data_IF_917308053670
#
_entry.id   IF_917308053670
#
_cell.length_a   1.000
_cell.length_b   1.000
_cell.length_c   1.000
_cell.angle_alpha   90.00
_cell.angle_beta   90.00
_cell.angle_gamma   90.00
#
_symmetry.space_group_name_H-M   'P 1'
#
loop_
_entity.id
_entity.type
_entity.pdbx_description
1 polymer ?
#
# COMPACT_ATOMS: atom_id res chain seq x y z
N UNK A 1 24.84 8.19 -27.27
CA UNK A 1 23.46 7.68 -26.06
C UNK A 1 23.08 8.78 -26.47
N UNK A 2 21.44 9.25 -26.71
CA UNK A 2 20.34 10.44 -26.78
C UNK A 2 20.32 10.61 -25.36
N UNK A 3 20.29 11.58 -25.16
CA UNK A 3 19.91 12.10 -23.57
C UNK A 3 18.50 11.80 -23.11
N UNK A 4 17.57 11.23 -23.91
CA UNK A 4 16.31 10.37 -23.46
C UNK A 4 17.13 9.16 -23.00
N UNK A 5 18.19 8.49 -23.45
CA UNK A 5 18.35 6.94 -23.03
C UNK A 5 19.24 7.11 -21.86
N UNK A 6 19.93 8.14 -21.81
CA UNK A 6 20.55 8.55 -20.13
C UNK A 6 19.33 9.34 -19.20
N UNK A 7 18.69 10.07 -19.55
CA UNK A 7 17.33 10.23 -18.09
C UNK A 7 16.67 9.08 -17.84
N UNK A 8 16.65 8.32 -18.94
CA UNK A 8 16.39 6.92 -18.43
C UNK A 8 17.18 6.03 -17.88
N UNK A 9 18.15 5.95 -17.79
CA UNK A 9 19.18 5.38 -17.38
C UNK A 9 19.41 5.74 -15.44
N UNK A 10 19.37 6.81 -15.72
CA UNK A 10 19.28 7.86 -14.10
C UNK A 10 17.90 7.45 -13.58
N UNK A 11 16.70 7.28 -14.54
CA UNK A 11 15.82 7.32 -13.56
C UNK A 11 15.27 5.55 -12.64
N UNK A 12 15.73 4.81 -13.73
CA UNK A 12 15.24 3.21 -13.39
C UNK A 12 16.88 2.28 -13.22
N UNK A 13 18.56 3.15 -13.71
CA UNK A 13 19.30 2.08 -13.34
C UNK A 13 19.99 2.48 -12.18
N UNK A 14 20.77 3.69 -12.02
CA UNK A 14 21.24 4.69 -11.17
C UNK A 14 20.54 4.73 -9.59
N UNK A 15 19.49 4.86 -9.73
CA UNK A 15 18.28 4.87 -8.64
C UNK A 15 17.83 3.91 -8.22
N UNK A 16 18.58 3.85 -7.11
CA UNK A 16 18.43 1.99 -6.33
C UNK A 16 17.62 1.88 -5.91
N UNK A 17 16.25 2.73 -5.39
CA UNK A 17 15.06 2.82 -4.57
C UNK A 17 13.62 2.54 -6.21
N UNK A 18 13.43 2.84 -7.22
CA UNK A 18 12.99 2.87 -8.31
C UNK A 18 13.28 1.47 -8.94
N UNK A 19 14.34 0.90 -9.49
CA UNK A 19 14.77 -0.68 -9.65
C UNK A 19 13.57 -1.60 -8.41
N UNK A 20 14.43 -1.34 -7.12
CA UNK A 20 13.70 -2.18 -5.79
C UNK A 20 11.98 -2.15 -6.04
N UNK A 21 11.54 -0.71 -6.18
CA UNK A 21 10.46 -0.69 -5.93
C UNK A 21 9.54 -1.47 -7.08
N UNK A 22 9.71 -0.87 -8.28
CA UNK A 22 9.09 -1.48 -9.33
C UNK A 22 9.35 -3.70 -9.08
N UNK A 23 10.64 -3.78 -8.90
CA UNK A 23 10.47 -5.56 -8.45
C UNK A 23 9.80 -5.37 -7.48
N UNK A 24 9.75 -5.16 -6.30
CA UNK A 24 8.96 -5.38 -5.33
C UNK A 24 7.11 -5.70 -5.72
N UNK A 25 6.45 -4.52 -6.14
CA UNK A 25 5.56 -4.33 -6.30
C UNK A 25 4.76 -4.95 -7.61
N UNK A 26 5.64 -5.66 -8.31
CA UNK A 26 5.42 -6.42 -9.50
C UNK A 26 5.40 -7.84 -9.08
N UNK A 27 6.02 -8.38 -7.85
CA UNK A 27 6.56 -9.85 -7.85
C UNK A 27 7.84 -10.39 -8.51
N UNK A 28 8.46 -9.14 -9.20
CA UNK A 28 9.43 -9.26 -10.25
C UNK A 28 9.14 -9.76 -11.62
N UNK A 29 7.92 -9.86 -12.09
CA UNK A 29 7.19 -9.94 -13.19
C UNK A 29 7.78 -8.91 -14.31
N UNK A 30 8.98 -9.12 -14.82
CA UNK A 30 8.90 -8.74 -16.31
C UNK A 30 7.93 -7.21 -16.74
N UNK A 31 7.22 -7.93 -17.50
CA UNK A 31 6.00 -7.90 -17.88
C UNK A 31 5.68 -6.35 -17.03
N UNK A 32 5.18 -6.59 -15.90
CA UNK A 32 4.39 -5.98 -15.07
C UNK A 32 5.76 -4.74 -14.72
N UNK A 33 6.73 -4.90 -14.90
CA UNK A 33 7.76 -3.99 -14.17
C UNK A 33 8.25 -2.82 -15.84
N UNK A 34 7.72 -3.40 -17.04
CA UNK A 34 7.62 -2.81 -18.32
C UNK A 34 6.59 -1.47 -18.55
N UNK A 35 5.69 -2.43 -17.81
CA UNK A 35 4.26 -1.65 -17.63
C UNK A 35 4.07 -0.49 -17.09
N UNK A 36 4.30 -0.66 -15.62
CA UNK A 36 4.97 0.42 -14.72
C UNK A 36 6.00 1.52 -15.20
N UNK A 37 6.70 1.12 -15.92
CA UNK A 37 7.79 1.58 -16.20
C UNK A 37 7.40 2.70 -17.23
N UNK A 38 6.54 1.97 -18.02
CA UNK A 38 5.87 3.01 -19.02
C UNK A 38 5.00 3.78 -18.88
N UNK A 39 3.59 3.65 -17.56
CA UNK A 39 3.21 4.25 -17.00
C UNK A 39 4.05 5.61 -15.87
N UNK A 40 5.37 5.48 -15.47
CA UNK A 40 5.79 6.57 -15.02
C UNK A 40 6.46 7.52 -16.00
N UNK A 41 6.85 6.88 -16.83
CA UNK A 41 7.38 7.91 -18.16
C UNK A 41 6.71 8.64 -18.76
N UNK A 42 5.54 7.79 -18.56
CA UNK A 42 4.14 9.10 -19.69
C UNK A 42 3.74 9.88 -18.72
N UNK A 43 4.27 9.76 -17.04
CA UNK A 43 3.42 10.71 -15.88
C UNK A 43 3.50 11.88 -16.26
N UNK A 44 2.47 12.67 -16.59
CA UNK A 44 2.89 14.30 -16.35
C UNK A 44 3.34 14.68 -15.27
N UNK A 45 3.33 13.82 -14.11
CA UNK A 45 4.31 14.65 -13.07
C UNK A 45 5.81 14.23 -13.16
N UNK A 46 6.07 13.32 -13.87
CA UNK A 46 7.71 13.14 -14.37
C UNK A 46 8.39 14.53 -14.88
N UNK A 47 7.67 14.59 -15.93
CA UNK A 47 8.19 16.02 -16.88
C UNK A 47 9.43 15.23 -17.34
N UNK A 48 9.34 14.45 -18.41
CA UNK A 48 10.35 14.04 -18.98
C UNK A 48 11.09 14.50 -20.02
N UNK A 49 10.34 15.57 -20.33
CA UNK A 49 10.75 16.89 -21.42
C UNK A 49 11.35 17.25 -20.80
N UNK A 50 11.12 18.42 -19.40
CA UNK A 50 11.79 18.93 -18.53
C UNK A 50 13.50 18.59 -18.64
N UNK A 51 13.15 17.18 -18.36
CA UNK A 51 14.19 16.56 -17.69
C UNK A 51 15.57 16.18 -18.77
N UNK A 52 15.05 16.37 -20.19
CA UNK A 52 15.68 16.17 -21.76
C UNK A 52 16.49 17.31 -22.11
N UNK A 53 15.79 18.30 -21.49
CA UNK A 53 15.71 19.61 -21.96
C UNK A 53 16.96 20.57 -20.55
N UNK A 54 16.77 20.46 -20.01
CA UNK A 54 17.28 21.05 -19.11
C UNK A 54 18.74 20.59 -18.75
N UNK A 55 19.98 20.87 -19.42
CA UNK A 55 21.52 20.81 -19.28
C UNK A 55 21.71 20.66 -18.04
N UNK A 56 21.99 21.42 -17.27
CA UNK A 56 22.50 22.26 -16.27
C UNK A 56 22.31 21.51 -14.99
N UNK A 57 20.88 21.40 -13.77
CA UNK A 57 20.56 20.71 -12.97
C UNK A 57 19.53 20.31 -12.70
N UNK A 58 19.48 18.55 -12.91
CA UNK A 58 18.54 18.56 -12.72
C UNK A 58 18.31 17.64 -11.64
N UNK A 59 17.08 18.02 -10.21
CA UNK A 59 17.51 17.24 -8.78
C UNK A 59 17.45 16.41 -9.13
N UNK A 60 17.93 15.17 -8.56
CA UNK A 60 17.49 13.88 -9.40
C UNK A 60 16.33 13.62 -8.69
N UNK A 61 15.43 12.50 -9.16
CA UNK A 61 14.28 12.10 -8.66
C UNK A 61 14.22 12.18 -7.66
N UNK A 62 13.41 12.31 -6.66
CA UNK A 62 13.39 11.73 -5.10
C UNK A 62 12.17 10.90 -5.34
N UNK A 63 12.02 9.61 -3.90
CA UNK A 63 11.46 9.04 -4.20
C UNK A 63 9.67 9.55 -4.21
N UNK A 64 9.44 10.87 -3.31
CA UNK A 64 8.07 11.47 -3.48
C UNK A 64 7.28 10.86 -4.96
N UNK A 65 8.08 11.88 -5.65
CA UNK A 65 7.62 12.10 -7.33
C UNK A 65 7.49 10.85 -7.98
N UNK A 66 8.49 9.94 -7.15
CA UNK A 66 8.45 8.56 -8.86
C UNK A 66 7.22 7.75 -7.83
N UNK A 67 7.02 7.76 -6.72
CA UNK A 67 5.61 7.63 -6.19
C UNK A 67 4.37 8.54 -6.48
N UNK A 68 4.79 9.43 -6.45
CA UNK A 68 3.37 10.40 -7.04
C UNK A 68 3.21 9.95 -8.93
N UNK A 69 4.08 10.04 -9.17
CA UNK A 69 4.24 9.20 -10.93
C UNK A 69 3.47 7.92 -11.16
N UNK A 70 3.90 7.32 -10.41
CA UNK A 70 3.52 5.62 -10.15
C UNK A 70 1.95 5.55 -10.21
N UNK A 71 1.36 6.26 -8.85
CA UNK A 71 -0.01 6.56 -8.66
C UNK A 71 -1.11 7.36 -9.37
N UNK A 72 -0.46 8.34 -10.05
CA UNK A 72 -1.14 8.87 -10.78
C UNK A 72 -0.99 8.58 -12.33
N UNK A 73 0.14 7.95 -12.75
CA UNK A 73 0.08 8.09 -14.01
C UNK A 73 -0.01 8.60 -15.37
N UNK A 74 -0.76 8.12 -16.06
CA UNK A 74 -1.50 9.30 -17.61
C UNK A 74 -2.30 9.53 -16.95
N UNK A 75 -2.78 10.66 -16.82
CA UNK A 75 -4.33 11.26 -16.36
C UNK A 75 -5.41 10.61 -17.50
N UNK A 76 -5.06 9.82 -18.47
CA UNK A 76 -6.05 9.32 -19.61
C UNK A 76 -6.51 7.70 -19.02
N UNK A 77 -5.42 7.17 -18.61
CA UNK A 77 -5.23 6.00 -17.97
C UNK A 77 -5.76 6.05 -16.75
N UNK A 78 -6.10 6.87 -16.02
CA UNK A 78 -6.72 6.78 -14.63
C UNK A 78 -8.18 6.91 -14.47
N UNK A 79 -8.86 7.64 -15.94
CA UNK A 79 -10.49 7.57 -15.74
C UNK A 79 -11.05 6.01 -16.47
N UNK A 80 -9.93 5.36 -16.96
CA UNK A 80 -10.49 3.91 -17.79
C UNK A 80 -10.15 2.93 -16.93
N UNK A 81 -9.45 3.06 -16.07
CA UNK A 81 -8.47 1.76 -15.48
C UNK A 81 -9.51 1.13 -14.32
N UNK A 82 -9.99 0.25 -14.12
CA UNK A 82 -10.57 -0.53 -12.78
C UNK A 82 -9.40 -1.22 -12.28
N UNK A 83 -8.91 -0.26 -10.81
CA UNK A 83 -7.24 -1.06 -10.38
C UNK A 83 -6.65 -1.90 -10.44
N UNK A 84 -7.16 -2.92 -11.67
CA UNK A 84 -6.57 -4.54 -11.25
C UNK A 84 -4.89 -4.09 -12.32
N UNK A 85 -5.26 -3.59 -13.47
CA UNK A 85 -4.07 -3.40 -14.44
C UNK A 85 -3.02 -2.73 -13.56
N UNK A 86 -2.92 -1.65 -12.60
CA UNK A 86 -2.06 -0.73 -11.77
C UNK A 86 -1.11 -1.20 -11.01
N UNK A 87 -0.80 -2.26 -10.85
CA UNK A 87 0.64 -2.27 -9.76
C UNK A 87 0.39 -2.21 -8.49
N UNK A 88 -0.17 -0.99 -7.88
CA UNK A 88 -0.81 -0.40 -6.77
C UNK A 88 -2.29 -0.77 -6.47
N UNK A 89 -2.34 -1.28 -5.48
CA UNK A 89 -3.61 -1.50 -4.99
C UNK A 89 -4.29 -0.88 -3.86
N UNK A 90 -5.18 -0.53 -3.55
CA UNK A 90 -6.33 -0.19 -2.35
C UNK A 90 -5.71 -1.56 -1.27
N UNK A 91 -5.34 -0.79 0.13
CA UNK A 91 -5.15 -2.10 1.01
C UNK A 91 -6.73 -1.29 1.84
N UNK A 92 -7.07 -0.28 2.04
CA UNK A 92 -7.67 -0.34 2.46
C UNK A 92 -9.39 -0.20 2.18
N UNK A 93 -9.17 -1.07 1.28
CA UNK A 93 -10.88 -1.27 0.91
C UNK A 93 -12.13 -1.90 2.23
N UNK A 94 -12.98 -1.40 2.29
CA UNK A 94 -14.45 -1.28 2.23
C UNK A 94 -15.15 -2.36 1.51
N UNK A 95 -15.71 -3.55 1.44
CA UNK A 95 -16.35 -4.25 0.75
C UNK A 95 -18.18 -3.74 0.98
N UNK A 96 -18.66 -3.00 0.11
CA UNK A 96 -20.12 -2.60 0.20
C UNK A 96 -20.91 -3.96 0.60
N UNK A 97 -21.15 -4.62 -0.05
CA UNK A 97 -21.91 -5.81 1.04
C UNK A 97 -21.69 -6.31 2.29
N UNK A 98 -20.74 -6.39 2.97
CA UNK A 98 -20.06 -6.81 3.67
C UNK A 98 -19.67 -5.83 4.48
N UNK A 99 -19.62 -5.42 6.05
CA UNK A 99 -19.19 -4.40 7.33
C UNK A 99 -18.20 -5.40 8.04
N UNK A 100 -16.94 -4.74 7.69
CA UNK A 100 -15.68 -4.87 8.12
C UNK A 100 -15.04 -4.35 8.44
N UNK A 101 -13.68 -4.78 9.67
CA UNK A 101 -12.88 -3.61 9.43
C UNK A 101 -11.90 -3.04 8.49
N UNK A 102 -11.43 -1.26 8.03
CA UNK A 102 -11.16 -1.28 6.65
C UNK A 102 -9.75 -1.40 6.64
N UNK A 103 -9.24 -1.85 7.82
CA UNK A 103 -7.55 -2.30 8.28
C UNK A 103 -7.68 -3.62 8.24
N UNK A 104 -8.93 -4.64 7.90
CA UNK A 104 -8.33 -5.87 7.93
C UNK A 104 -7.09 -6.67 7.25
N UNK A 105 -7.24 -6.14 5.38
CA UNK A 105 -6.45 -6.78 4.54
C UNK A 105 -4.93 -6.29 5.38
N UNK A 106 -4.32 -5.19 6.23
CA UNK A 106 -3.63 -4.47 6.61
C UNK A 106 -3.07 -5.38 7.87
N UNK A 107 -3.96 -5.81 8.40
CA UNK A 107 -3.50 -6.40 9.52
C UNK A 107 -2.93 -8.01 9.11
N UNK A 108 -3.60 -8.62 8.34
CA UNK A 108 -3.10 -9.89 8.04
C UNK A 108 -2.08 -9.60 7.39
N UNK A 109 -1.43 -8.89 6.64
CA UNK A 109 -0.13 -8.54 6.20
C UNK A 109 0.64 -7.87 6.68
N UNK A 110 0.21 -7.35 7.91
CA UNK A 110 1.17 -7.54 9.34
C UNK A 110 1.86 -8.59 10.09
N UNK A 111 0.91 -9.34 9.91
CA UNK A 111 0.97 -10.88 11.12
C UNK A 111 1.65 -11.23 9.71
N UNK A 112 1.63 -11.50 9.13
CA UNK A 112 2.40 -12.51 8.17
C UNK A 112 3.96 -12.05 7.89
N UNK A 113 3.94 -10.41 7.79
CA UNK A 113 5.62 -9.85 7.46
C UNK A 113 6.30 -10.28 9.13
N UNK A 114 5.57 -9.89 10.36
CA UNK A 114 5.76 -10.65 11.25
C UNK A 114 6.87 -12.12 11.06
N UNK A 115 5.75 -12.81 10.64
CA UNK A 115 5.76 -14.27 10.60
C UNK A 115 7.19 -14.72 9.79
N UNK A 116 7.30 -13.67 8.55
CA UNK A 116 8.12 -13.89 7.41
C UNK A 116 9.37 -13.43 8.10
N UNK A 117 9.77 -12.56 8.82
CA UNK A 117 11.11 -12.16 9.70
C UNK A 117 11.69 -12.67 10.39
N UNK A 118 10.32 -13.55 11.50
CA UNK A 118 10.88 -14.17 12.66
C UNK A 118 10.99 -15.49 12.33
N UNK A 119 10.33 -16.41 10.91
CA UNK A 119 11.04 -17.81 10.45
C UNK A 119 12.36 -17.88 9.95
N UNK A 120 12.93 -18.76 10.73
CA UNK A 120 14.15 -19.03 10.51
C UNK A 120 14.62 -20.08 9.05
N UNK A 121 13.54 -20.90 8.86
CA UNK A 121 13.95 -21.59 7.58
C UNK A 121 12.34 -20.87 6.72
N UNK A 122 12.22 -21.94 5.83
CA UNK A 122 10.84 -21.36 4.65
C UNK A 122 9.66 -22.01 5.31
N UNK A 123 9.43 -23.45 5.98
CA UNK A 123 8.39 -23.55 6.59
C UNK A 123 8.08 -22.54 7.92
N UNK A 124 8.48 -21.78 8.52
CA UNK A 124 8.25 -21.02 9.46
C UNK A 124 8.41 -19.55 9.31
N UNK A 125 8.55 -19.42 7.69
CA UNK A 125 7.95 -17.90 7.18
C UNK A 125 6.69 -18.24 6.71
N UNK A 126 6.09 -19.18 7.02
CA UNK A 126 4.44 -19.50 6.41
C UNK A 126 3.46 -19.73 7.68
N UNK A 127 2.49 -19.13 7.83
CA UNK A 127 1.20 -19.61 8.44
C UNK A 127 0.04 -20.01 7.99
N UNK A 128 -0.79 -21.08 8.66
CA UNK A 128 -1.98 -21.99 8.37
C UNK A 128 -2.89 -20.66 8.21
N UNK A 129 -3.28 -21.27 6.74
CA UNK A 129 -5.11 -20.40 7.15
C UNK A 129 -5.64 -20.47 8.67
N UNK A 130 -5.85 -21.71 9.14
CA UNK A 130 -6.16 -22.06 10.45
C UNK A 130 -5.71 -21.36 11.54
N UNK A 131 -4.45 -20.91 11.47
CA UNK A 131 -3.49 -19.79 12.94
C UNK A 131 -3.96 -18.41 12.48
N UNK A 132 -3.88 -18.22 11.22
CA UNK A 132 -4.42 -16.87 10.92
C UNK A 132 -5.36 -16.57 11.15
N UNK A 133 -6.38 -17.83 11.02
CA UNK A 133 -8.01 -17.10 11.50
C UNK A 133 -8.39 -17.28 12.97
N UNK A 134 -8.01 -17.84 13.87
CA UNK A 134 -7.64 -18.42 15.24
C UNK A 134 -7.52 -17.15 15.56
N UNK A 135 -6.04 -16.65 15.33
CA UNK A 135 -5.44 -15.29 15.61
C UNK A 135 -6.65 -14.12 15.50
N UNK A 136 -7.25 -13.34 14.53
CA UNK A 136 -8.12 -12.52 14.21
C UNK A 136 -9.24 -13.24 14.70
N UNK A 137 -9.77 -14.10 15.21
CA UNK A 137 -10.54 -14.42 16.06
C UNK A 137 -10.71 -14.36 17.62
N UNK A 138 -9.46 -14.51 18.00
CA UNK A 138 -9.31 -13.90 19.46
C UNK A 138 -9.24 -12.69 19.22
N UNK A 139 -8.99 -11.40 18.11
CA UNK A 139 -9.51 -10.37 18.17
C UNK A 139 -10.54 -9.84 18.18
N UNK A 140 -11.92 -10.97 17.97
CA UNK A 140 -13.30 -10.70 18.24
C UNK A 140 -13.62 -10.85 16.51
N UNK A 141 -12.91 -10.70 15.49
CA UNK A 141 -13.55 -10.78 13.79
C UNK A 141 -14.21 -12.04 13.38
N UNK A 142 -14.99 -12.15 12.87
CA UNK A 142 -15.55 -13.02 12.06
C UNK A 142 -14.99 -14.15 11.05
N UNK A 143 -14.73 -15.34 11.18
CA UNK A 143 -13.92 -16.15 10.29
C UNK A 143 -14.59 -15.88 8.82
N UNK A 144 -15.63 -15.86 8.64
CA UNK A 144 -16.06 -15.33 7.30
C UNK A 144 -15.54 -13.94 6.82
N UNK A 145 -15.11 -13.20 7.43
CA UNK A 145 -14.61 -12.10 6.98
C UNK A 145 -13.09 -12.22 6.78
N UNK A 146 -12.52 -12.62 7.42
CA UNK A 146 -10.70 -13.20 7.63
C UNK A 146 -11.05 -14.18 6.19
N UNK A 147 -11.86 -15.49 5.59
CA UNK A 147 -11.72 -16.16 4.72
C UNK A 147 -11.68 -15.00 3.32
N UNK A 148 -12.74 -14.16 3.38
CA UNK A 148 -12.98 -13.04 2.29
C UNK A 148 -11.45 -12.48 1.98
N UNK A 149 -11.15 -11.76 2.98
CA UNK A 149 -9.99 -11.02 2.94
C UNK A 149 -8.79 -12.36 2.65
N UNK A 150 -8.61 -12.90 3.27
CA UNK A 150 -7.66 -14.24 2.45
C UNK A 150 -7.46 -14.30 1.08
N UNK A 151 -8.63 -14.53 0.56
CA UNK A 151 -8.90 -14.59 -0.85
C UNK A 151 -8.69 -13.97 -1.51
N UNK A 152 -8.74 -12.57 -1.11
CA UNK A 152 -9.14 -11.06 -1.87
C UNK A 152 -7.20 -10.99 -1.84
N UNK A 153 -6.77 -10.78 -0.84
CA UNK A 153 -5.37 -10.62 -0.67
C UNK A 153 -4.28 -11.92 -1.32
N UNK A 154 -4.46 -13.17 -1.40
CA UNK A 154 -4.40 -13.98 -2.59
C UNK A 154 -4.64 -13.83 -4.10
N UNK A 155 -5.83 -13.48 -4.68
CA UNK A 155 -6.15 -13.01 -5.61
C UNK A 155 -5.64 -11.79 -6.54
N UNK A 156 -4.51 -10.92 -5.39
CA UNK A 156 -4.06 -10.04 -5.20
C UNK A 156 -2.94 -10.05 -5.70
N UNK A 157 -2.21 -11.09 -5.34
CA UNK A 157 -0.98 -11.50 -5.08
C UNK A 157 -0.13 -10.67 -3.85
N UNK A 158 -0.67 -10.76 -3.36
CA UNK A 158 0.04 -9.72 -2.11
C UNK A 158 0.23 -10.67 -0.85
N UNK A 159 -0.36 -11.76 -0.85
CA UNK A 159 -0.09 -13.16 -0.27
C UNK A 159 0.34 -14.07 -1.23
N UNK A 160 0.54 -15.45 -1.07
CA UNK A 160 0.67 -16.62 -1.92
C UNK A 160 1.16 -17.63 -0.74
N UNK A 161 0.31 -19.03 -1.16
CA UNK A 161 0.15 -20.34 -0.77
C UNK A 161 1.41 -20.56 -0.51
N UNK A 162 2.20 -21.65 0.14
CA UNK A 162 3.17 -22.52 0.19
C UNK A 162 3.56 -23.72 -1.35
N UNK A 163 2.06 -23.86 -1.43
CA UNK A 163 1.48 -25.31 -2.30
C UNK A 163 0.74 -24.27 -3.55
N UNK A 164 1.39 -23.43 -4.63
CA UNK A 164 0.71 -22.71 -5.91
C UNK A 164 -0.12 -23.88 -6.67
N UNK A 165 -0.45 -24.85 -6.42
CA UNK A 165 -0.77 -26.35 -7.08
C UNK A 165 -2.58 -26.52 -6.79
N UNK A 166 -2.12 -25.60 -5.08
CA UNK A 166 -4.10 -25.85 -4.57
C UNK A 166 -4.57 -24.60 -4.67
N UNK A 167 -5.73 -24.36 -5.37
CA UNK A 167 -6.12 -23.07 -5.48
C UNK A 167 -7.49 -22.96 -4.67
N UNK A 168 -7.83 -23.97 -3.37
CA UNK A 168 -8.44 -23.83 -2.75
C UNK A 168 -8.09 -23.95 -1.14
N UNK A 169 -8.10 -22.41 -0.80
CA UNK A 169 -7.61 -21.89 0.89
C UNK A 169 -8.17 -22.93 1.98
N UNK A 170 -7.36 -24.27 1.96
CA UNK A 170 -8.35 -25.15 2.82
C UNK A 170 -7.42 -24.44 4.49
N UNK A 171 -7.88 -24.69 5.70
CA UNK A 171 -7.34 -24.71 6.82
C UNK A 171 -6.18 -25.45 7.25
N UNK A 172 -5.27 -25.99 6.59
CA UNK A 172 -4.12 -26.67 6.37
C UNK A 172 -2.96 -25.93 5.69
N UNK A 173 -3.81 -25.27 4.60
CA UNK A 173 -2.78 -24.59 3.75
C UNK A 173 -1.77 -23.26 4.50
N UNK A 174 -0.59 -22.94 3.83
CA UNK A 174 0.25 -22.41 4.67
C UNK A 174 0.79 -21.28 3.26
N UNK A 175 0.34 -19.90 3.93
CA UNK A 175 0.44 -18.37 3.24
C UNK A 175 1.55 -17.91 4.04
N UNK A 176 2.55 -17.25 3.12
CA UNK A 176 3.05 -16.46 3.03
C UNK A 176 2.80 -14.68 2.54
N UNK A 177 3.42 -13.44 3.05
CA UNK A 177 3.63 -12.09 2.30
C UNK A 177 4.31 -12.60 1.37
N UNK A 178 3.97 -11.79 0.15
CA UNK A 178 4.85 -11.55 -1.23
C UNK A 178 5.81 -10.39 -1.18
N UNK A 179 6.32 -10.09 -1.83
CA UNK A 179 7.11 -8.59 -2.13
C UNK A 179 6.45 -7.45 -2.55
N UNK A 180 5.28 -8.25 -3.18
CA UNK A 180 4.42 -7.13 -3.60
C UNK A 180 3.56 -6.55 -1.90
N UNK A 181 3.28 -7.93 -1.19
CA UNK A 181 2.36 -7.86 -0.43
C UNK A 181 3.19 -6.85 0.96
N UNK A 182 4.82 -7.16 0.72
CA UNK A 182 5.28 -6.32 1.25
C UNK A 182 5.47 -4.24 1.81
N UNK A 183 5.53 -4.63 0.14
CA UNK A 183 5.75 -3.01 -0.61
C UNK A 183 4.19 -2.44 -0.48
N UNK A 184 3.43 -3.12 -0.76
CA UNK A 184 1.66 -2.30 -0.54
C UNK A 184 1.54 -2.21 1.44
N UNK A 185 2.05 -3.01 1.51
CA UNK A 185 1.89 -2.46 4.17
C UNK A 185 3.55 -1.13 4.10
N UNK A 186 4.58 -1.55 3.42
CA UNK A 186 5.04 -0.25 3.28
C UNK A 186 4.56 0.82 3.17
N UNK A 187 4.02 0.93 1.91
CA UNK A 187 3.39 2.28 0.64
C UNK A 187 1.74 2.71 2.41
N UNK A 188 1.07 1.80 2.88
CA UNK A 188 0.47 2.03 3.34
C UNK A 188 0.41 2.74 4.93
N UNK A 189 1.42 2.25 5.26
CA UNK A 189 2.24 2.55 6.52
C UNK A 189 3.16 3.83 6.62
N UNK A 190 3.72 3.95 5.69
CA UNK A 190 4.79 5.20 5.79
C UNK A 190 5.12 5.87 4.69
N UNK A 191 3.73 5.44 3.52
CA UNK A 191 4.20 6.94 2.36
C UNK A 191 3.12 7.61 2.27
N UNK A 192 3.60 9.18 2.69
CA UNK A 192 2.35 10.23 2.70
C UNK A 192 1.24 10.21 1.28
N UNK A 193 2.10 10.09 0.28
CA UNK A 193 1.43 10.13 -1.08
C UNK A 193 0.65 9.20 -1.05
N UNK A 194 1.02 7.79 -1.00
CA UNK A 194 0.08 6.74 -1.50
C UNK A 194 -1.03 6.81 -0.19
N UNK A 195 -0.83 7.20 0.92
CA UNK A 195 -1.91 7.39 1.73
C UNK A 195 -2.81 8.22 1.65
N UNK A 196 -2.26 9.66 0.88
CA UNK A 196 -3.57 10.62 0.37
C UNK A 196 -4.12 10.32 -0.87
N UNK A 197 -3.36 9.56 -1.96
CA UNK A 197 -4.41 9.05 -2.63
C UNK A 197 -5.14 8.43 -2.15
N UNK A 198 -4.80 7.09 -1.49
CA UNK A 198 -6.01 6.21 -1.03
C UNK A 198 -7.13 7.12 -0.52
N UNK A 199 -6.87 8.06 0.54
CA UNK A 199 -7.83 8.16 0.85
C UNK A 199 -8.96 9.46 0.05
N UNK A 200 -8.61 9.94 -1.07
CA UNK A 200 -9.69 10.77 -2.42
C UNK A 200 -9.99 9.36 -3.10
N UNK A 201 -9.57 8.20 -3.10
CA UNK A 201 -9.86 7.29 -3.98
C UNK A 201 -10.70 5.90 -3.55
N UNK A 202 -10.29 5.77 -2.11
CA UNK A 202 -11.15 5.01 -1.45
C UNK A 202 -12.43 4.65 -0.82
N UNK A 203 -13.45 4.13 -0.86
CA UNK A 203 -15.12 4.21 -0.48
C UNK A 203 -15.09 4.61 1.26
N UNK A 204 -15.79 5.50 1.36
CA UNK A 204 -15.47 5.77 2.76
C UNK A 204 -17.12 5.62 3.33
N UNK A 205 -17.30 4.80 4.27
CA UNK A 205 -18.79 4.53 4.68
C UNK A 205 -18.93 5.73 5.23
N UNK A 206 -18.72 6.39 6.21
CA UNK A 206 -19.36 7.40 6.52
C UNK A 206 -19.46 9.04 5.92
N UNK A 207 -20.67 9.33 5.35
CA UNK A 207 -21.03 10.19 4.29
C UNK A 207 -20.46 11.38 4.64
N UNK A 208 -20.79 11.56 6.06
CA UNK A 208 -19.91 13.31 6.39
C UNK A 208 -18.61 13.31 6.25
N UNK A 209 -17.63 12.43 6.46
CA UNK A 209 -16.31 12.34 6.84
C UNK A 209 -16.02 12.48 5.10
N UNK A 210 -16.85 11.54 4.06
CA UNK A 210 -16.73 11.76 2.90
C UNK A 210 -16.89 13.36 1.76
N UNK A 211 -17.94 13.67 2.50
CA UNK A 211 -18.50 14.88 2.12
C UNK A 211 -17.33 15.78 2.50
N UNK A 212 -16.57 15.85 3.79
CA UNK A 212 -15.76 16.91 4.11
C UNK A 212 -14.29 16.71 3.19
N UNK A 213 -13.73 15.21 3.08
CA UNK A 213 -12.85 15.27 2.72
C UNK A 213 -12.69 15.81 1.34
N UNK A 214 -13.97 15.80 0.38
CA UNK A 214 -14.51 15.98 -0.72
C UNK A 214 -14.41 17.22 -0.86
N UNK A 215 -15.10 17.84 0.08
CA UNK A 215 -15.34 19.53 0.08
C UNK A 215 -13.71 20.39 0.36
N UNK A 216 -12.89 19.83 1.36
CA UNK A 216 -11.59 20.39 1.32
C UNK A 216 -10.51 19.88 0.22
N UNK A 217 -10.68 18.41 -0.74
CA UNK A 217 -9.73 18.44 -1.53
C UNK A 217 -10.24 19.18 -2.98
N UNK A 218 -11.35 19.66 -3.15
CA UNK A 218 -11.91 21.07 -3.97
C UNK A 218 -11.82 22.61 -4.03
N UNK A 219 -11.14 22.67 -2.63
CA UNK A 219 -11.25 24.25 -2.18
C UNK A 219 -10.23 24.86 -2.32
N UNK A 220 -10.36 26.02 -2.69
CA UNK A 220 -8.88 26.54 -3.15
C UNK A 220 -7.80 26.71 -2.58
N UNK A 221 -7.34 25.98 -1.15
CA UNK A 221 -6.35 25.97 -0.45
C UNK A 221 -5.21 25.54 -0.87
N UNK A 222 -4.18 25.47 -0.14
CA UNK A 222 -2.44 24.83 -0.69
C UNK A 222 -2.33 23.82 -0.91
N UNK A 223 -2.03 23.18 -1.40
CA UNK A 223 -1.37 21.85 -1.99
C UNK A 223 -1.27 20.78 -0.81
N UNK A 224 -0.17 21.41 0.04
CA UNK A 224 0.07 20.72 1.39
C UNK A 224 -0.78 20.88 2.84
N UNK A 225 -1.36 22.11 2.80
CA UNK A 225 -2.70 22.11 3.79
C UNK A 225 -3.82 21.09 3.83
N UNK A 226 -3.94 21.27 2.37
CA UNK A 226 -5.07 19.88 1.80
C UNK A 226 -4.60 18.29 2.16
N UNK A 227 -2.91 18.07 1.82
CA UNK A 227 -2.96 16.30 2.19
C UNK A 227 -3.12 16.25 3.59
N UNK A 228 -2.20 17.51 4.42
CA UNK A 228 -2.16 17.41 5.12
C UNK A 228 -3.70 17.18 6.38
N UNK A 229 -5.22 17.96 6.00
CA UNK A 229 -6.16 17.60 6.57
C UNK A 229 -6.56 16.75 6.52
N UNK A 230 -6.79 15.99 4.83
CA UNK A 230 -7.41 14.52 4.24
C UNK A 230 -6.70 13.59 4.97
N UNK A 231 -5.41 13.72 5.31
CA UNK A 231 -4.65 12.36 5.65
C UNK A 231 -4.95 12.12 7.38
N UNK A 232 -4.85 13.31 7.61
CA UNK A 232 -5.68 13.68 9.27
C UNK A 232 -7.12 13.09 9.43
N UNK A 233 -8.21 13.31 8.30
CA UNK A 233 -9.60 13.22 8.76
C UNK A 233 -9.31 11.30 8.25
N UNK A 234 -8.60 11.45 7.16
CA UNK A 234 -8.75 9.54 6.48
C UNK A 234 -8.54 8.97 7.99
N UNK A 235 -6.86 8.91 8.27
CA UNK A 235 -6.26 8.36 9.62
C UNK A 235 -7.05 8.47 10.84
N UNK A 236 -8.13 9.48 11.20
CA UNK A 236 -9.13 9.13 12.20
C UNK A 236 -10.23 8.11 11.83
N UNK A 237 -10.81 7.99 10.53
CA UNK A 237 -11.82 7.58 9.72
C UNK A 237 -11.70 5.83 10.20
N UNK A 238 -10.12 5.85 9.70
CA UNK A 238 -9.91 4.52 10.06
C UNK A 238 -9.89 4.01 10.95
N UNK A 239 -9.38 4.70 11.87
CA UNK A 239 -9.30 4.01 13.34
C UNK A 239 -10.01 4.08 13.87
N UNK A 240 -11.22 4.93 13.83
CA UNK A 240 -12.73 4.58 14.60
C UNK A 240 -13.42 3.96 13.41
N UNK A 241 -13.69 3.13 12.77
CA UNK A 241 -14.38 2.57 11.87
C UNK A 241 -13.40 1.23 12.40
N UNK A 242 -12.49 0.87 12.49
CA UNK A 242 -11.54 -0.37 12.98
C UNK A 242 -11.91 -0.68 14.37
N UNK A 243 -12.08 0.28 14.76
CA UNK A 243 -12.58 -0.12 16.46
C UNK A 243 -13.81 -0.43 16.71
N UNK A 244 -14.86 -0.60 15.60
CA UNK A 244 -16.15 -1.52 16.13
C UNK A 244 -15.84 -2.29 15.86
N UNK A 245 -15.25 -3.14 15.14
CA UNK A 245 -14.60 -4.32 14.49
C UNK A 245 -13.72 -5.43 15.62
N UNK A 246 -13.16 -4.52 16.30
CA UNK A 246 -12.10 -5.53 16.99
C UNK A 246 -12.30 -5.01 18.49
N UNK A 247 -11.81 -5.75 18.68
CA UNK A 247 -12.05 -6.11 20.66
C UNK A 247 -10.98 -5.28 21.22
N UNK A 248 -10.63 -4.62 22.01
CA UNK A 248 -9.05 -3.86 22.10
C UNK A 248 -8.64 -4.45 22.58
N UNK A 249 -7.01 -4.55 22.32
CA UNK A 249 -6.00 -5.26 22.23
C UNK A 249 -5.50 -5.06 23.97
N UNK A 250 -4.87 -6.32 24.47
CA UNK A 250 -4.62 -6.16 25.65
C UNK A 250 -3.09 -5.73 24.71
N UNK A 251 -2.17 -5.17 26.30
CA UNK A 251 -1.14 -4.78 26.10
C UNK A 251 -0.10 -6.49 26.26
N UNK A 252 -0.36 -7.69 25.04
CA UNK A 252 0.36 -8.32 25.14
C UNK A 252 1.39 -8.79 24.15
N UNK A 253 2.66 -8.68 23.90
CA UNK A 253 3.55 -8.88 22.78
C UNK A 253 3.03 -9.70 21.25
N UNK A 254 2.00 -10.57 21.79
CA UNK A 254 1.67 -11.31 20.42
C UNK A 254 0.67 -10.80 19.67
N UNK A 255 0.52 -9.35 20.12
CA UNK A 255 -0.36 -8.38 19.35
C UNK A 255 0.81 -6.95 19.17
N UNK A 256 1.67 -6.95 19.11
CA UNK A 256 2.71 -5.93 18.80
C UNK A 256 2.42 -4.99 17.65
N UNK A 257 2.23 -6.04 16.48
CA UNK A 257 2.48 -5.92 15.11
C UNK A 257 0.84 -4.87 14.56
N UNK A 258 -0.15 -5.86 15.33
CA UNK A 258 -1.43 -4.40 15.81
C UNK A 258 -1.16 -3.77 15.79
N UNK A 259 -0.63 -3.30 16.94
CA UNK A 259 -0.58 -1.87 17.77
C UNK A 259 0.33 -1.14 17.20
N UNK A 260 1.50 -1.75 16.13
CA UNK A 260 2.43 -1.14 15.32
C UNK A 260 1.67 -0.35 14.10
N UNK A 261 0.63 -1.43 13.33
CA UNK A 261 0.70 -0.77 12.63
C UNK A 261 -0.67 0.39 12.91
N UNK A 262 -1.43 0.78 14.26
CA UNK A 262 -2.25 1.64 14.04
C UNK A 262 -1.56 2.54 14.75
N UNK A 263 -0.41 2.51 15.57
CA UNK A 263 0.74 3.67 15.33
C UNK A 263 0.72 3.93 14.00
N UNK A 264 1.08 3.36 13.04
CA UNK A 264 1.52 4.12 11.88
C UNK A 264 0.74 4.57 11.48
N UNK A 265 -0.39 4.07 11.28
CA UNK A 265 -1.75 4.66 10.87
C UNK A 265 -2.09 6.00 11.18
N UNK A 266 -1.77 5.93 12.79
CA UNK A 266 -2.20 7.73 13.74
C UNK A 266 -1.11 8.25 13.16
N UNK A 267 0.06 7.97 12.81
CA UNK A 267 1.43 8.90 12.55
C UNK A 267 0.91 9.84 11.03
N UNK A 268 -0.02 9.21 10.29
CA UNK A 268 -0.04 10.40 9.30
C UNK A 268 -1.19 11.41 9.73
N UNK A 269 -1.73 10.87 11.10
CA UNK A 269 -2.77 12.37 11.70
C UNK A 269 -1.90 13.54 12.34
N UNK A 270 -0.63 13.41 12.13
CA UNK A 270 0.49 14.31 12.91
C UNK A 270 0.81 14.92 11.73
N UNK A 271 1.37 16.38 12.11
CA UNK A 271 2.12 16.90 11.28
C UNK A 271 3.13 16.77 11.59
N UNK A 272 4.43 15.89 10.81
CA UNK A 272 5.73 15.25 11.06
C UNK A 272 6.26 16.04 9.75
N UNK A 273 6.77 17.43 9.76
CA UNK A 273 7.25 18.05 8.33
C UNK A 273 8.30 17.07 7.63
N UNK A 274 7.65 16.57 6.83
CA UNK A 274 7.36 15.69 5.45
C UNK A 274 9.14 14.82 5.45
N UNK A 275 9.65 14.28 5.87
CA UNK A 275 10.83 13.75 5.32
C UNK A 275 10.11 12.36 4.80
N UNK A 276 9.95 11.68 4.26
CA UNK A 276 9.70 10.73 3.17
C UNK A 276 11.40 10.00 2.94
N UNK A 277 11.44 9.73 3.83
CA UNK A 277 13.02 8.81 3.60
C UNK A 277 12.86 7.47 3.11
N UNK A 278 13.72 6.85 1.70
CA UNK A 278 13.52 5.83 1.55
C UNK A 278 13.95 4.80 2.96
N UNK A 279 13.31 3.81 2.68
CA UNK A 279 13.45 2.51 3.61
C UNK A 279 15.15 1.98 3.68
N UNK A 280 16.03 2.99 4.46
CA UNK A 280 17.52 2.62 4.87
C UNK A 280 17.09 1.07 5.66
N UNK A 281 18.02 -0.26 4.53
CA UNK A 281 17.78 -1.35 5.43
C UNK A 281 18.57 -1.38 6.43
N UNK A 282 18.48 -1.24 8.38
CA UNK A 282 19.43 -1.78 8.72
C UNK A 282 20.06 -3.21 8.55
#
# INVERSE_FOLDING_TARGET
>A
ISQFAQVLEDIFVENNFTAKTLGELTNYNIRSIMNLSKRIITSPVMRIEDLITSFVTTEPINYTKFIDALLRGDYEAYKTSTGEDFGVISTFKVNSERSHSPLLNLRILALLRLTKWNGRDVEERHMTVQSITSYFESLGIDSVDIEFCLKELVSLRLIEPYDPSNSILSNSQKLAITYKGMAHYDLSTRNNVYFFQMAITTGICDPEIASDIRNYYKSDRFFTEKTLYIRKKFSEYLIQEDKKYIIEVEDNDQFECQRDLLKSIYAFSIDRNGVNKPIQDN
#
